data_IF_008427547895
#
_entry.id   IF_008427547895
#
_cell.length_a   1.000
_cell.length_b   1.000
_cell.length_c   1.000
_cell.angle_alpha   90.00
_cell.angle_beta   90.00
_cell.angle_gamma   90.00
#
_symmetry.space_group_name_H-M   'P 1'
#
loop_
_entity.id
_entity.type
_entity.pdbx_description
1 polymer ?
#
# COMPACT_ATOMS: atom_id res chain seq x y z
N UNK A 1 3.22 6.23 -6.12
CA UNK A 1 2.37 7.71 -5.90
C UNK A 1 2.23 7.78 -7.21
N UNK A 2 0.80 8.57 -7.40
CA UNK A 2 0.49 9.18 -8.71
C UNK A 2 -0.87 8.89 -9.13
N UNK A 3 -1.44 7.67 -8.87
CA UNK A 3 -2.53 6.82 -8.99
C UNK A 3 -3.59 6.88 -7.76
N UNK A 4 -4.80 7.09 -8.73
CA UNK A 4 -5.92 7.43 -7.66
C UNK A 4 -7.03 6.28 -7.39
N UNK A 5 -6.50 5.36 -6.49
CA UNK A 5 -7.10 4.39 -6.38
C UNK A 5 -8.53 4.47 -5.67
N UNK A 6 -8.89 5.01 -4.82
CA UNK A 6 -10.15 5.15 -3.91
C UNK A 6 -10.44 6.69 -3.55
N UNK A 7 -11.65 7.37 -3.63
CA UNK A 7 -12.44 8.43 -3.97
C UNK A 7 -13.82 8.87 -3.12
N UNK A 8 -13.67 9.51 -1.88
CA UNK A 8 -15.04 9.23 -1.42
C UNK A 8 -15.54 8.14 -0.78
N UNK A 9 -14.73 7.15 -0.16
CA UNK A 9 -14.83 5.74 0.44
C UNK A 9 -15.23 4.80 -0.13
N UNK A 10 -15.16 5.10 -1.88
CA UNK A 10 -15.13 4.17 -2.95
C UNK A 10 -14.24 4.15 -3.67
N UNK A 11 -14.21 2.84 -4.38
CA UNK A 11 -12.81 2.67 -5.82
C UNK A 11 -13.50 3.59 -6.53
N UNK A 12 -12.04 4.31 -7.24
CA UNK A 12 -12.05 4.96 -8.44
C UNK A 12 -12.63 4.71 -9.54
N UNK A 13 -14.10 5.47 -10.01
CA UNK A 13 -14.35 5.10 -11.69
C UNK A 13 -13.56 4.97 -12.33
N UNK A 14 -12.44 6.07 -12.36
CA UNK A 14 -11.25 5.81 -13.52
C UNK A 14 -10.08 4.75 -12.67
N UNK A 15 -10.05 4.05 -11.84
CA UNK A 15 -9.57 3.15 -11.71
C UNK A 15 -8.54 2.19 -12.45
N UNK A 16 -7.61 2.40 -13.08
CA UNK A 16 -7.09 0.91 -13.78
C UNK A 16 -5.97 -0.09 -13.45
N UNK A 17 -6.55 -1.10 -13.28
CA UNK A 17 -6.09 -2.47 -12.55
C UNK A 17 -4.32 -2.31 -12.74
N UNK A 18 -4.38 -2.55 -14.32
CA UNK A 18 -2.87 -2.89 -15.17
C UNK A 18 -2.13 -1.42 -14.56
N UNK A 19 -2.38 -0.23 -14.30
CA UNK A 19 -1.91 0.40 -14.37
C UNK A 19 -1.36 0.60 -12.60
N UNK A 20 -1.88 0.24 -11.86
CA UNK A 20 -1.80 -0.26 -10.53
C UNK A 20 -0.74 -0.79 -10.21
N UNK A 21 -0.73 -2.22 -10.72
CA UNK A 21 0.12 -3.49 -10.61
C UNK A 21 1.47 -2.97 -11.47
N UNK A 22 1.21 -2.51 -12.59
CA UNK A 22 2.81 -1.67 -12.63
C UNK A 22 3.33 -1.13 -11.71
N UNK A 23 2.86 -0.37 -10.95
CA UNK A 23 3.57 0.62 -9.96
C UNK A 23 3.91 0.36 -8.68
N UNK A 24 3.24 -1.34 -8.02
CA UNK A 24 3.38 -2.19 -7.07
C UNK A 24 4.36 -3.17 -7.40
N UNK A 25 4.74 -3.07 -8.48
CA UNK A 25 5.82 -4.39 -9.03
C UNK A 25 7.50 -2.96 -9.11
N UNK A 26 7.13 -1.59 -8.27
CA UNK A 26 8.52 -0.99 -8.12
C UNK A 26 9.07 -1.65 -6.59
N UNK A 27 10.66 -1.44 -6.70
CA UNK A 27 11.28 -1.58 -5.26
C UNK A 27 10.38 -0.87 -4.27
N UNK A 28 10.34 1.03 -4.32
CA UNK A 28 10.05 1.77 -3.53
C UNK A 28 8.89 1.84 -3.45
N UNK A 29 7.53 1.79 -3.17
CA UNK A 29 5.96 2.10 -3.05
C UNK A 29 5.53 3.09 -2.45
N UNK A 30 5.18 4.34 -3.00
CA UNK A 30 4.51 5.24 -1.93
C UNK A 30 3.19 5.43 -1.82
N UNK A 31 2.62 5.09 -0.70
CA UNK A 31 0.81 5.66 -0.50
C UNK A 31 0.50 6.21 -0.29
N UNK A 32 -0.18 7.00 -0.29
CA UNK A 32 -0.41 8.59 0.21
C UNK A 32 -2.38 8.52 0.58
N UNK A 33 -2.42 8.59 1.54
CA UNK A 33 -4.33 8.33 2.58
C UNK A 33 -4.25 10.16 3.08
N UNK A 34 -5.34 10.52 2.19
CA UNK A 34 -6.46 12.21 2.90
C UNK A 34 -7.66 11.24 3.32
N UNK A 35 -7.62 11.64 4.99
CA UNK A 35 -8.85 11.66 5.73
C UNK A 35 -9.96 12.11 5.40
N UNK A 36 -9.59 13.38 5.34
CA UNK A 36 -10.32 14.58 5.02
C UNK A 36 -10.83 15.67 6.49
N UNK A 37 -9.84 14.98 7.44
CA UNK A 37 -10.84 15.20 8.49
C UNK A 37 -10.01 16.67 9.27
N UNK A 38 -8.80 17.15 8.65
CA UNK A 38 -7.57 18.40 8.75
C UNK A 38 -6.66 18.54 8.51
N UNK A 39 -5.61 19.10 9.10
CA UNK A 39 -4.01 19.56 8.79
C UNK A 39 -3.11 18.66 9.17
N UNK A 40 -3.58 17.45 10.21
CA UNK A 40 -2.59 16.32 10.68
C UNK A 40 -1.91 15.48 9.72
N UNK A 41 -0.76 15.08 10.09
CA UNK A 41 -0.07 14.41 8.74
C UNK A 41 1.02 13.33 9.68
N UNK A 42 0.99 12.30 9.34
CA UNK A 42 2.50 11.51 10.00
C UNK A 42 3.00 10.78 8.37
N UNK A 43 4.02 10.16 8.56
CA UNK A 43 4.79 9.42 7.34
C UNK A 43 4.96 8.09 8.23
N UNK A 44 4.79 6.88 7.81
CA UNK A 44 5.46 5.74 8.47
C UNK A 44 6.40 4.69 7.60
N UNK A 45 6.83 4.17 7.72
CA UNK A 45 7.94 3.18 6.55
C UNK A 45 7.52 2.09 7.33
N UNK A 46 7.20 1.11 6.03
CA UNK A 46 6.86 -0.24 5.93
C UNK A 46 7.52 -0.62 5.03
N UNK A 47 7.92 -2.21 5.01
CA UNK A 47 7.90 -3.34 3.87
C UNK A 47 6.87 -4.30 3.68
N UNK A 48 6.99 -4.99 2.24
CA UNK A 48 6.06 -5.73 2.29
C UNK A 48 6.23 -7.38 2.97
N UNK A 49 5.12 -8.28 3.28
CA UNK A 49 5.24 -8.98 3.75
C UNK A 49 5.41 -9.78 3.08
N UNK A 50 6.43 -10.75 2.99
CA UNK A 50 6.85 -12.36 2.04
C UNK A 50 6.81 -13.69 2.53
N UNK A 51 6.60 -14.57 1.90
CA UNK A 51 6.91 -16.05 2.32
C UNK A 51 8.15 -16.17 3.05
N UNK A 52 9.12 -15.64 2.98
CA UNK A 52 10.28 -16.12 3.11
C UNK A 52 10.38 -15.18 4.77
N UNK A 53 9.54 -14.39 5.06
CA UNK A 53 9.74 -13.47 6.15
C UNK A 53 8.60 -14.15 7.22
N UNK A 54 7.92 -15.24 6.63
CA UNK A 54 6.69 -15.92 6.98
C UNK A 54 7.82 -17.43 7.63
N UNK A 55 9.06 -17.65 6.91
CA UNK A 55 9.69 -18.77 6.84
C UNK A 55 10.54 -18.83 7.63
N UNK A 56 11.11 -17.53 8.40
CA UNK A 56 12.17 -17.36 8.94
C UNK A 56 11.21 -17.18 10.37
N UNK A 57 10.61 -16.87 11.15
CA UNK A 57 9.79 -16.74 11.75
C UNK A 57 8.72 -17.96 12.45
N UNK A 58 8.23 -18.45 11.45
CA UNK A 58 7.12 -19.50 12.04
C UNK A 58 7.31 -20.66 12.39
N UNK A 59 8.62 -21.07 12.60
CA UNK A 59 9.51 -21.99 13.35
C UNK A 59 9.60 -22.00 14.25
N UNK A 60 9.33 -20.96 15.09
CA UNK A 60 9.61 -20.27 16.56
C UNK A 60 9.26 -21.18 17.58
N UNK A 61 8.23 -21.90 16.97
CA UNK A 61 7.08 -23.00 17.90
C UNK A 61 6.78 -24.43 17.19
N UNK A 62 7.49 -24.88 16.49
CA UNK A 62 7.46 -26.97 16.52
C UNK A 62 8.31 -27.47 18.27
#
# INVERSE_FOLDING_TARGET
GGVRVAHKGVRDPDYDEAEVSRIMKRDDIVINVDLGLGKGAATVWTCDLTKDYVAINGDYRS
#
